data_IF_770298845353
#
_entry.id   IF_770298845353
#
_cell.length_a   1.000
_cell.length_b   1.000
_cell.length_c   1.000
_cell.angle_alpha   90.00
_cell.angle_beta   90.00
_cell.angle_gamma   90.00
#
_symmetry.space_group_name_H-M   'P 1'
#
loop_
_entity.id
_entity.type
_entity.pdbx_description
1 polymer ?
#
# COMPACT_ATOMS: atom_id res chain seq x y z
N UNK A 1 -17.24 16.79 -7.61
CA UNK A 1 -17.26 15.37 -8.11
C UNK A 1 -17.77 14.56 -6.88
N UNK A 2 -17.88 13.62 -7.35
CA UNK A 2 -18.32 12.13 -7.34
C UNK A 2 -17.28 10.98 -6.50
N UNK A 3 -18.08 10.42 -6.11
CA UNK A 3 -17.32 9.01 -5.77
C UNK A 3 -17.37 7.87 -6.33
N UNK A 4 -16.42 7.14 -7.54
CA UNK A 4 -16.13 6.29 -8.46
C UNK A 4 -16.37 5.63 -7.69
N UNK A 5 -16.36 4.03 -7.45
CA UNK A 5 -16.39 2.75 -6.90
C UNK A 5 -16.17 1.62 -8.06
N UNK A 6 -15.01 1.84 -8.42
CA UNK A 6 -14.83 0.60 -9.31
C UNK A 6 -14.19 -0.57 -8.25
N UNK A 7 -15.17 -1.38 -7.98
CA UNK A 7 -14.56 -2.99 -6.97
C UNK A 7 -14.02 -3.71 -8.23
N UNK A 8 -13.32 -3.91 -7.69
CA UNK A 8 -12.32 -5.13 -8.67
C UNK A 8 -12.37 -6.06 -7.16
N UNK A 9 -12.88 -7.22 -7.32
CA UNK A 9 -12.72 -8.15 -6.39
C UNK A 9 -11.20 -9.09 -7.01
N UNK A 10 -10.33 -9.58 -5.82
CA UNK A 10 -9.35 -10.02 -6.82
C UNK A 10 -9.08 -10.79 -5.37
N UNK A 11 -9.03 -12.37 -6.14
CA UNK A 11 -8.27 -13.44 -5.01
C UNK A 11 -7.62 -13.41 -4.45
N UNK A 12 -6.99 -13.22 -3.32
CA UNK A 12 -5.64 -13.24 -3.15
C UNK A 12 -5.82 -15.35 -2.09
N UNK A 13 -4.15 -15.44 -1.29
CA UNK A 13 -4.03 -16.68 -1.23
C UNK A 13 -5.25 -16.98 -0.10
N UNK A 14 -5.61 -18.24 0.05
CA UNK A 14 -6.81 -18.44 1.17
C UNK A 14 -7.89 -18.00 0.86
N UNK A 15 -8.84 -17.92 1.60
CA UNK A 15 -9.97 -17.34 1.51
C UNK A 15 -10.11 -16.08 1.21
N UNK A 16 -9.28 -15.28 1.28
CA UNK A 16 -9.36 -13.93 1.28
C UNK A 16 -9.44 -13.29 -0.50
N UNK A 17 -9.96 -12.38 -0.45
CA UNK A 17 -10.36 -11.26 -1.06
C UNK A 17 -9.53 -9.87 -1.44
N UNK A 18 -9.61 -8.99 -1.61
CA UNK A 18 -9.18 -7.94 -1.78
C UNK A 18 -10.46 -7.06 -2.96
N UNK A 19 -10.66 -6.02 -2.25
CA UNK A 19 -11.54 -4.86 -3.43
C UNK A 19 -10.87 -3.67 -3.39
N UNK A 20 -10.67 -3.31 -4.52
CA UNK A 20 -10.36 -2.10 -5.26
C UNK A 20 -11.16 -1.17 -5.22
N UNK A 21 -10.86 0.16 -3.88
CA UNK A 21 -11.72 0.99 -4.17
C UNK A 21 -11.19 2.62 -4.05
N UNK A 22 -11.54 3.13 -5.09
CA UNK A 22 -11.09 4.38 -6.05
C UNK A 22 -11.83 5.42 -5.71
N UNK A 23 -11.56 6.30 -5.28
CA UNK A 23 -12.09 7.73 -4.55
C UNK A 23 -11.48 8.35 -5.39
N UNK A 24 -12.66 9.33 -5.85
CA UNK A 24 -12.74 10.57 -6.99
C UNK A 24 -12.03 11.87 -6.70
N UNK A 25 -10.97 11.59 -6.02
CA UNK A 25 -10.29 12.63 -5.18
C UNK A 25 -8.97 13.10 -6.62
N UNK A 26 -8.90 12.21 -6.93
CA UNK A 26 -7.35 12.65 -8.10
C UNK A 26 -5.86 12.00 -6.65
N UNK A 27 -6.87 12.07 -5.92
CA UNK A 27 -4.55 12.53 -4.94
C UNK A 27 -5.16 10.68 -3.73
N UNK A 28 -5.96 9.37 -4.10
CA UNK A 28 -6.41 8.96 -3.27
C UNK A 28 -6.12 7.73 -3.78
N UNK A 29 -5.99 6.30 -3.46
CA UNK A 29 -6.27 5.21 -3.63
C UNK A 29 -6.20 4.20 -2.78
N UNK A 30 -7.34 3.32 -2.20
CA UNK A 30 -7.42 2.42 -1.33
C UNK A 30 -7.56 1.06 -1.50
N UNK A 31 -6.93 0.03 -1.18
CA UNK A 31 -7.26 -1.08 -1.39
C UNK A 31 -7.58 -1.91 -0.28
N UNK A 32 -8.99 -2.83 0.27
CA UNK A 32 -8.88 -3.25 1.87
C UNK A 32 -8.79 -4.63 1.15
N UNK A 33 -8.79 -5.32 2.17
CA UNK A 33 -8.63 -7.21 2.03
C UNK A 33 -9.42 -7.17 3.23
N UNK A 34 -10.25 -8.06 2.82
CA UNK A 34 -11.55 -9.05 3.85
C UNK A 34 -11.36 -9.94 3.71
N UNK A 35 -12.28 -10.79 4.51
CA UNK A 35 -12.08 -12.02 4.88
C UNK A 35 -13.94 -12.13 5.25
N UNK A 36 -14.21 -14.08 5.24
CA UNK A 36 -15.59 -14.28 5.17
C UNK A 36 -16.69 -13.63 4.41
N UNK A 37 -17.77 -14.01 4.52
CA UNK A 37 -19.22 -13.20 3.54
C UNK A 37 -20.58 -13.03 4.33
N UNK A 38 -20.95 -12.30 3.78
CA UNK A 38 -22.46 -11.61 4.26
C UNK A 38 -22.15 -10.91 5.97
N UNK A 39 -22.54 -11.45 7.05
CA UNK A 39 -22.28 -11.04 7.76
C UNK A 39 -21.22 -10.77 9.01
N UNK A 40 -20.48 -11.84 8.11
CA UNK A 40 -19.57 -12.32 9.14
C UNK A 40 -18.26 -11.89 8.49
N UNK A 41 -18.37 -10.78 7.30
CA UNK A 41 -17.06 -10.14 6.70
C UNK A 41 -16.41 -9.44 8.05
N UNK A 42 -15.08 -9.56 7.63
CA UNK A 42 -14.30 -8.87 8.60
C UNK A 42 -13.02 -8.48 8.07
N UNK A 43 -12.51 -7.03 7.73
CA UNK A 43 -11.88 -6.77 7.46
C UNK A 43 -10.01 -6.74 8.00
N UNK A 44 -9.49 -7.21 7.50
CA UNK A 44 -8.06 -8.00 7.98
C UNK A 44 -6.96 -6.62 7.35
N UNK A 45 -7.27 -6.02 6.33
CA UNK A 45 -5.86 -5.12 5.86
C UNK A 45 -6.58 -4.24 5.48
N UNK A 46 -5.71 -3.35 5.07
CA UNK A 46 -5.95 -1.77 4.04
C UNK A 46 -4.97 -1.57 3.90
N UNK A 47 -4.45 -1.01 2.75
CA UNK A 47 -3.59 -0.69 2.43
C UNK A 47 -3.98 1.18 1.24
N UNK A 48 -3.48 1.70 1.17
CA UNK A 48 -3.45 2.96 0.49
C UNK A 48 -2.24 3.94 0.06
N UNK A 49 -2.48 4.84 -1.09
CA UNK A 49 -1.43 5.79 -0.81
C UNK A 49 -2.36 6.97 -1.20
N UNK A 50 -1.43 8.34 -1.20
CA UNK A 50 -2.01 9.88 -1.09
C UNK A 50 -0.96 10.13 -2.04
N UNK A 51 -1.97 10.70 -3.66
CA UNK A 51 -0.66 11.57 -4.55
C UNK A 51 -0.08 12.62 -3.62
N UNK A 52 1.22 13.27 -3.23
CA UNK A 52 1.99 14.45 -3.16
C UNK A 52 1.40 15.44 -3.98
N UNK A 53 1.44 16.58 -3.05
CA UNK A 53 1.56 17.83 -4.32
C UNK A 53 2.27 18.22 -5.66
N UNK A 54 3.15 17.36 -5.86
CA UNK A 54 3.68 17.38 -7.07
C UNK A 54 2.69 16.57 -7.82
N UNK A 55 2.40 15.85 -7.68
CA UNK A 55 1.42 15.20 -8.45
C UNK A 55 1.97 13.61 -9.55
N UNK A 56 3.20 13.76 -8.67
CA UNK A 56 4.31 12.97 -9.43
C UNK A 56 4.25 11.57 -8.74
N UNK A 57 4.40 12.01 -7.21
CA UNK A 57 4.62 11.02 -5.99
C UNK A 57 3.71 10.80 -5.45
N UNK A 58 3.48 9.25 -4.65
CA UNK A 58 2.56 9.32 -3.82
C UNK A 58 3.44 8.58 -2.52
N UNK A 59 3.01 9.16 -1.16
CA UNK A 59 2.92 8.33 0.37
C UNK A 59 1.80 7.26 0.44
N UNK A 60 2.45 6.09 0.58
CA UNK A 60 1.40 4.83 1.32
C UNK A 60 1.49 4.60 2.33
N UNK A 61 0.97 3.80 3.37
CA UNK A 61 0.53 3.52 4.29
C UNK A 61 0.17 1.76 4.38
N UNK A 62 0.40 1.41 5.03
CA UNK A 62 -0.51 -0.56 5.15
C UNK A 62 -0.27 -0.96 6.69
N UNK A 63 -1.59 -1.35 6.95
CA UNK A 63 -1.60 -1.91 8.30
C UNK A 63 -2.62 -3.49 8.00
N UNK A 64 -2.14 -4.43 8.54
CA UNK A 64 -2.36 -5.60 8.28
C UNK A 64 -2.84 -6.19 9.77
N UNK A 65 -4.02 -6.75 10.12
CA UNK A 65 -3.99 -7.49 11.43
C UNK A 65 -2.92 -8.22 11.72
N UNK A 66 -2.94 -8.78 12.78
CA UNK A 66 -1.70 -9.50 13.39
C UNK A 66 -1.60 -10.59 13.15
N UNK A 67 -2.60 -11.48 12.78
CA UNK A 67 -3.53 -12.93 12.87
C UNK A 67 -2.77 -13.10 10.97
N UNK A 68 -2.70 -12.35 10.71
CA UNK A 68 -2.62 -12.41 8.92
C UNK A 68 -1.19 -11.86 8.61
N UNK A 69 -0.52 -11.34 9.55
CA UNK A 69 0.72 -10.73 8.79
C UNK A 69 1.70 -11.98 8.36
N UNK A 70 1.77 -13.16 8.71
CA UNK A 70 2.73 -13.90 7.86
C UNK A 70 2.38 -14.91 6.95
N UNK A 71 1.34 -14.54 6.27
CA UNK A 71 0.14 -15.12 5.21
C UNK A 71 0.36 -14.78 3.81
N UNK A 72 1.44 -13.61 3.39
CA UNK A 72 1.63 -13.20 2.43
C UNK A 72 0.83 -12.34 1.71
N UNK A 73 -0.39 -11.49 2.59
CA UNK A 73 -0.98 -11.10 2.60
C UNK A 73 -0.93 -9.53 1.94
N UNK A 74 0.11 -8.71 2.75
CA UNK A 74 0.85 -7.68 2.73
C UNK A 74 1.88 -7.25 1.76
N UNK A 75 2.37 -8.45 1.41
CA UNK A 75 3.29 -8.22 0.04
C UNK A 75 2.07 -8.32 -1.19
N UNK A 76 1.10 -9.05 -1.29
CA UNK A 76 0.00 -8.97 -2.44
C UNK A 76 -0.41 -8.04 -2.57
N UNK A 77 -1.19 -6.98 -1.22
CA UNK A 77 -1.45 -6.02 -1.32
C UNK A 77 -1.07 -4.74 -1.79
N UNK A 78 0.06 -4.76 -1.36
CA UNK A 78 1.54 -3.65 -1.44
C UNK A 78 1.57 -4.03 -3.21
N UNK A 79 1.41 -5.03 -4.07
CA UNK A 79 1.86 -5.28 -5.38
C UNK A 79 0.70 -4.81 -6.12
N UNK A 80 -0.41 -4.79 -5.56
CA UNK A 80 -1.60 -4.66 -5.99
C UNK A 80 -1.71 -3.07 -6.34
N UNK A 81 -1.24 -2.19 -4.72
CA UNK A 81 -1.27 -1.00 -5.20
C UNK A 81 -0.07 -0.56 -5.60
N UNK A 82 1.30 -0.70 -5.81
CA UNK A 82 2.26 -0.47 -6.51
C UNK A 82 1.54 -0.26 -7.87
N UNK A 83 0.59 -1.91 -8.56
CA UNK A 83 0.29 -1.68 -9.48
C UNK A 83 -0.11 -0.46 -9.56
N UNK A 84 -1.35 -0.05 -9.41
CA UNK A 84 -2.18 1.03 -9.20
C UNK A 84 -1.92 2.46 -9.30
N UNK A 85 -0.30 2.38 -8.61
CA UNK A 85 0.11 3.45 -8.71
C UNK A 85 0.86 3.86 -9.69
N UNK A 86 1.37 2.45 -10.71
CA UNK A 86 2.34 2.32 -12.11
C UNK A 86 1.06 3.01 -13.31
N UNK A 87 -0.42 2.23 -12.78
CA UNK A 87 -0.69 2.94 -14.01
C UNK A 87 -1.46 3.82 -13.91
N UNK A 88 -1.94 4.60 -13.04
CA UNK A 88 -1.62 6.12 -12.74
C UNK A 88 -1.02 7.19 -13.21
N UNK A 89 0.41 6.53 -13.62
CA UNK A 89 1.46 7.09 -14.32
C UNK A 89 2.25 7.85 -12.95
N UNK A 90 1.93 7.48 -11.91
CA UNK A 90 2.93 7.81 -10.84
C UNK A 90 4.06 7.72 -10.74
N UNK A 91 5.17 8.42 -10.54
CA UNK A 91 6.84 8.05 -10.93
C UNK A 91 7.42 7.80 -9.69
N UNK A 92 7.00 7.74 -8.15
CA UNK A 92 7.57 7.11 -7.24
C UNK A 92 6.40 7.38 -6.27
N UNK A 93 6.96 6.07 -5.72
CA UNK A 93 5.96 5.71 -4.50
C UNK A 93 6.76 5.94 -3.05
N UNK A 94 6.78 6.18 -2.22
CA UNK A 94 7.47 6.56 -0.86
C UNK A 94 6.82 6.38 0.45
N UNK A 95 7.37 6.12 1.60
CA UNK A 95 6.97 5.64 2.80
C UNK A 95 7.83 6.43 4.28
N UNK A 96 7.33 6.41 5.11
CA UNK A 96 8.14 6.69 6.44
C UNK A 96 8.21 5.95 7.22
N UNK A 97 9.18 5.01 8.09
CA UNK A 97 9.04 4.41 9.25
C UNK A 97 9.84 4.24 10.28
N UNK A 98 9.56 4.21 11.09
CA UNK A 98 10.81 4.07 12.48
C UNK A 98 11.48 2.96 12.36
N UNK A 99 12.77 4.18 12.87
CA UNK A 99 14.23 2.86 12.25
C UNK A 99 14.53 1.54 13.11
N UNK A 100 13.61 1.30 13.90
CA UNK A 100 13.57 0.18 15.17
C UNK A 100 12.40 -0.53 14.61
N UNK A 101 11.84 -0.34 13.49
CA UNK A 101 10.98 -1.61 12.77
C UNK A 101 11.74 -2.17 11.49
N UNK A 102 12.48 -3.09 12.30
CA UNK A 102 13.16 -4.19 11.48
C UNK A 102 12.16 -5.00 10.13
N UNK A 103 11.16 -5.28 10.78
CA UNK A 103 10.51 -6.27 10.22
C UNK A 103 10.14 -5.92 8.39
N UNK A 104 9.65 -4.41 8.61
CA UNK A 104 9.09 -2.96 7.84
C UNK A 104 9.84 -3.15 7.19
N UNK A 105 11.04 -2.51 7.41
CA UNK A 105 12.48 -2.27 6.79
C UNK A 105 12.51 -3.03 5.99
N UNK A 106 12.64 -4.61 6.52
CA UNK A 106 13.16 -5.48 5.48
C UNK A 106 12.33 -5.89 4.61
N UNK A 107 10.94 -5.74 4.69
CA UNK A 107 9.74 -6.20 3.96
C UNK A 107 9.71 -5.31 2.68
N UNK A 108 9.69 -4.02 3.38
CA UNK A 108 9.84 -2.85 1.57
C UNK A 108 10.87 -3.07 1.08
N UNK A 109 11.81 -3.66 1.64
CA UNK A 109 13.36 -3.69 1.04
C UNK A 109 13.16 -5.16 0.10
N UNK A 110 12.67 -5.98 0.72
CA UNK A 110 11.82 -6.95 -0.20
C UNK A 110 10.89 -6.70 -1.66
N UNK A 111 10.71 -5.18 -1.55
CA UNK A 111 9.58 -4.99 -2.91
C UNK A 111 10.12 -4.44 -3.88
N UNK A 112 11.18 -3.47 -3.35
CA UNK A 112 12.32 -2.67 -4.40
C UNK A 112 12.68 -1.80 -3.54
N UNK A 113 11.71 -1.41 -2.67
CA UNK A 113 11.92 0.32 -1.71
C UNK A 113 13.54 0.44 -1.33
N UNK A 114 14.33 1.50 -2.09
CA UNK A 114 15.78 1.62 -1.72
C UNK A 114 15.17 2.51 -0.12
N UNK A 115 15.87 2.38 0.91
CA UNK A 115 15.69 3.12 2.43
C UNK A 115 16.47 4.02 2.70
N UNK A 116 16.66 4.70 3.39
CA UNK A 116 17.66 5.92 3.73
C UNK A 116 17.40 6.43 4.87
N UNK A 117 18.19 6.67 6.04
CA UNK A 117 17.82 7.42 7.04
C UNK A 117 17.75 8.65 6.94
N UNK A 118 16.60 9.20 7.78
CA UNK A 118 16.06 10.64 7.48
C UNK A 118 17.22 11.67 7.86
N UNK A 119 17.49 12.29 7.66
CA UNK A 119 18.45 13.75 7.59
C UNK A 119 17.76 14.19 9.21
N UNK A 120 17.18 14.90 8.96
CA UNK A 120 16.37 15.47 9.91
C UNK A 120 16.17 15.07 11.08
N UNK A 121 15.80 13.47 11.41
CA UNK A 121 15.38 12.62 12.77
C UNK A 121 15.87 11.26 12.66
N UNK A 122 16.87 10.79 13.33
CA UNK A 122 17.16 9.61 13.33
C UNK A 122 16.32 8.26 13.30
N UNK A 123 15.06 8.95 14.10
CA UNK A 123 14.29 7.78 14.54
C UNK A 123 13.60 6.77 12.93
N UNK A 124 14.00 8.07 12.41
CA UNK A 124 12.94 7.73 10.92
C UNK A 124 14.16 7.26 9.80
N UNK A 125 13.40 6.00 9.36
CA UNK A 125 13.77 5.90 7.67
C UNK A 125 12.60 6.61 6.30
N UNK A 126 13.27 7.00 5.80
CA UNK A 126 12.86 6.98 4.28
C UNK A 126 12.50 5.59 3.01
N UNK A 127 11.77 5.22 2.60
CA UNK A 127 11.58 4.53 1.42
C UNK A 127 10.94 5.25 0.40
N UNK A 128 11.68 4.43 -0.74
CA UNK A 128 11.15 5.54 -1.75
C UNK A 128 11.53 3.80 -2.93
N UNK A 129 10.44 3.64 -4.14
CA UNK A 129 10.08 3.10 -4.86
C UNK A 129 9.80 3.57 -6.10
N UNK A 130 10.90 3.28 -7.20
CA UNK A 130 10.94 3.83 -8.74
C UNK A 130 9.65 3.27 -8.94
N UNK A 131 8.29 3.91 -9.66
CA UNK A 131 7.58 3.03 -9.94
C UNK A 131 7.57 3.15 -11.17
N UNK A 132 8.20 4.25 -12.50
CA UNK A 132 8.82 4.06 -13.91
C UNK A 132 9.79 3.68 -14.06
N UNK A 133 10.54 3.14 -15.27
CA UNK A 133 11.83 3.06 -15.62
C UNK A 133 12.17 4.65 -15.58
N UNK A 134 13.59 4.98 -15.34
CA UNK A 134 14.07 6.17 -15.61
C UNK A 134 14.42 6.34 -17.02
#
# INVERSE_FOLDING_TARGET
RYLRFMSTIKELPGPLLARLTQIDYDREMALVAITGDGDSEEQIGVCRYVVNPDGESCEFAIVVADAWQRQGLARTMMNLLIEAARERGLKVMEGVFLANNERMLRFVQSLGFHINRDPEDSSLVNGELLLRPA
#
